data_IF_207868902600
#
_entry.id   IF_207868902600
#
_cell.length_a   1.000
_cell.length_b   1.000
_cell.length_c   1.000
_cell.angle_alpha   90.00
_cell.angle_beta   90.00
_cell.angle_gamma   90.00
#
_symmetry.space_group_name_H-M   'P 1'
#
loop_
_entity.id
_entity.type
_entity.pdbx_description
1 polymer ?
#
# COMPACT_ATOMS: atom_id res chain seq x y z
N UNK A 1 1.28 1.80 15.43
CA UNK A 1 1.53 2.20 13.97
C UNK A 1 0.39 1.86 13.18
N UNK A 2 -0.22 2.42 12.10
CA UNK A 2 -1.21 2.29 10.91
C UNK A 2 -0.73 2.67 10.23
N UNK A 3 -0.71 1.90 9.14
CA UNK A 3 -0.29 1.68 7.09
C UNK A 3 -1.29 1.60 6.58
N UNK A 4 -1.61 2.42 5.76
CA UNK A 4 -1.85 2.01 4.45
C UNK A 4 -1.65 2.16 3.43
N UNK A 5 -2.20 0.80 2.07
CA UNK A 5 -1.38 1.40 1.15
C UNK A 5 -2.56 1.26 -0.24
N UNK A 6 -2.08 1.82 -1.32
CA UNK A 6 -2.18 2.00 -2.71
C UNK A 6 -1.57 1.56 -3.67
N UNK A 7 -1.95 1.03 -4.25
CA UNK A 7 -1.45 -0.31 -5.34
C UNK A 7 -1.58 0.00 -6.87
N UNK A 8 -0.78 -0.41 -7.64
CA UNK A 8 -0.89 -1.37 -9.32
C UNK A 8 -1.92 -2.20 -8.90
N UNK A 9 -2.58 -2.44 -10.05
CA UNK A 9 -3.98 -3.98 -10.00
C UNK A 9 -2.70 -4.81 -10.91
N UNK A 10 -1.91 -4.42 -11.29
CA UNK A 10 -0.74 -5.64 -11.57
C UNK A 10 -0.06 -6.38 -10.81
N UNK A 11 0.33 -5.78 -9.81
CA UNK A 11 0.77 -6.47 -8.83
C UNK A 11 2.38 -6.05 -8.84
N UNK A 12 2.93 -6.25 -7.50
CA UNK A 12 4.36 -5.77 -7.36
C UNK A 12 5.32 -6.51 -8.21
N UNK A 13 6.33 -5.83 -8.71
CA UNK A 13 7.97 -6.41 -9.18
C UNK A 13 8.16 -6.90 -8.16
N UNK A 14 9.50 -7.69 -8.16
CA UNK A 14 10.31 -8.43 -7.09
C UNK A 14 10.73 -7.66 -6.45
N UNK A 15 11.15 -6.03 -6.88
CA UNK A 15 11.75 -5.18 -5.92
C UNK A 15 10.58 -4.47 -5.22
N UNK A 16 9.73 -4.64 -5.85
CA UNK A 16 8.56 -3.67 -4.97
C UNK A 16 8.67 -5.07 -3.79
N UNK A 17 7.73 -5.54 -4.15
CA UNK A 17 7.72 -6.99 -3.03
C UNK A 17 8.61 -6.97 -2.12
N UNK A 18 9.68 -7.08 -2.20
CA UNK A 18 11.18 -7.60 -1.59
C UNK A 18 11.23 -6.10 -0.32
N UNK A 19 10.71 -5.03 -0.87
CA UNK A 19 11.22 -3.66 -0.33
C UNK A 19 9.82 -3.19 0.77
N UNK A 20 8.82 -3.37 0.44
CA UNK A 20 7.26 -3.16 0.70
C UNK A 20 7.89 -4.51 1.87
N UNK A 21 8.02 -5.77 1.88
CA UNK A 21 8.02 -6.86 2.93
C UNK A 21 9.20 -6.41 3.94
N UNK A 22 10.46 -5.91 3.83
CA UNK A 22 11.54 -5.49 4.15
C UNK A 22 10.88 -4.15 5.18
N UNK A 23 10.17 -3.66 4.94
CA UNK A 23 9.36 -2.27 5.58
C UNK A 23 8.65 -2.25 6.37
N UNK A 24 7.77 -3.99 6.38
CA UNK A 24 6.48 -4.13 6.89
C UNK A 24 7.15 -4.54 8.59
N UNK A 25 8.28 -5.45 8.14
CA UNK A 25 8.74 -6.30 8.98
C UNK A 25 9.40 -5.18 10.18
N UNK A 26 10.42 -4.04 9.34
CA UNK A 26 10.86 -2.77 9.95
C UNK A 26 9.64 -2.35 11.08
N UNK A 27 8.72 -1.90 10.55
CA UNK A 27 7.40 -1.01 11.37
C UNK A 27 7.07 -2.28 12.48
N UNK A 28 6.41 -3.89 12.35
CA UNK A 28 5.93 -4.17 13.22
C UNK A 28 7.13 -4.73 14.07
N UNK A 29 8.25 -5.09 13.90
CA UNK A 29 9.41 -4.84 14.76
C UNK A 29 9.31 -3.88 15.75
N UNK A 30 9.06 -2.85 15.60
CA UNK A 30 9.17 -0.84 16.31
C UNK A 30 7.77 -1.24 17.04
N UNK A 31 6.72 -1.69 16.39
CA UNK A 31 5.44 -1.54 16.52
C UNK A 31 4.41 -2.87 16.62
N UNK A 32 4.93 -3.57 17.78
CA UNK A 32 4.02 -4.82 17.61
C UNK A 32 2.62 -4.66 17.27
N UNK A 33 2.01 -3.64 17.86
CA UNK A 33 0.36 -3.77 17.72
C UNK A 33 -0.18 -3.25 16.59
N UNK A 34 0.85 -3.37 15.39
CA UNK A 34 0.44 -2.45 14.06
C UNK A 34 -1.06 -2.80 12.97
N UNK A 35 -1.15 -2.37 12.79
CA UNK A 35 -2.60 -2.61 12.03
C UNK A 35 -2.31 -1.99 10.58
N UNK A 36 -2.48 -2.97 9.06
CA UNK A 36 -2.27 -2.97 7.92
C UNK A 36 -3.48 -2.70 7.34
N UNK A 37 -3.63 -1.42 6.81
CA UNK A 37 -5.53 -0.92 6.15
C UNK A 37 -5.10 -0.99 4.23
N UNK A 38 -5.89 -1.94 3.62
CA UNK A 38 -6.08 -1.69 2.32
C UNK A 38 -7.58 -2.23 1.85
N UNK A 39 -7.36 -1.74 0.06
CA UNK A 39 -8.51 -1.84 -0.49
C UNK A 39 -9.23 -2.94 -1.00
N UNK A 40 -8.59 -4.11 0.06
CA UNK A 40 -9.21 -5.60 -0.91
C UNK A 40 -9.24 -5.62 -2.73
N UNK A 41 -8.46 -5.10 -3.12
CA UNK A 41 -7.98 -4.91 -4.55
C UNK A 41 -7.12 -6.50 -4.87
N UNK A 42 -7.19 -6.50 -6.24
CA UNK A 42 -6.32 -7.60 -6.90
C UNK A 42 -5.14 -6.63 -6.68
N UNK A 43 -3.99 -7.75 -7.15
CA UNK A 43 -2.55 -6.82 -7.41
C UNK A 43 -2.01 -6.52 -6.11
N UNK A 44 -1.67 -5.26 -6.04
CA UNK A 44 -0.73 -4.95 -4.76
C UNK A 44 -1.46 -4.79 -3.36
N UNK A 45 -2.63 -4.66 -3.18
CA UNK A 45 -3.07 -4.71 -2.41
C UNK A 45 -3.56 -6.09 -1.26
N UNK A 46 -3.93 -6.77 -2.16
CA UNK A 46 -3.55 -8.49 -1.64
C UNK A 46 -2.44 -9.03 -1.74
N UNK A 47 -1.39 -8.72 -2.03
CA UNK A 47 -0.30 -9.19 -2.10
C UNK A 47 0.32 -8.62 -1.37
N UNK A 48 0.02 -7.12 -0.67
CA UNK A 48 1.13 -6.69 0.59
C UNK A 48 0.31 -6.96 1.98
N UNK A 49 -1.08 -7.54 1.66
CA UNK A 49 -2.04 -7.64 2.89
C UNK A 49 -1.36 -9.33 3.39
N UNK A 50 -1.35 -9.90 2.35
CA UNK A 50 -0.93 -11.54 2.97
C UNK A 50 0.60 -11.35 3.48
N UNK A 51 1.68 -10.75 3.13
CA UNK A 51 2.74 -10.27 3.64
C UNK A 51 2.38 -9.91 5.09
N UNK A 52 1.84 -8.35 5.50
CA UNK A 52 1.12 -8.44 6.58
C UNK A 52 0.49 -9.11 7.59
N UNK A 53 -0.14 -10.11 6.62
CA UNK A 53 -0.87 -10.81 7.78
C UNK A 53 0.27 -11.60 8.56
N UNK A 54 0.85 -12.45 7.92
CA UNK A 54 2.21 -13.28 8.22
C UNK A 54 3.06 -12.81 8.81
N UNK A 55 3.26 -11.68 8.75
CA UNK A 55 3.97 -10.89 9.75
C UNK A 55 3.50 -10.28 10.75
N UNK A 56 1.97 -10.92 11.58
CA UNK A 56 1.53 -10.78 12.40
C UNK A 56 0.63 -9.00 12.54
N UNK A 57 0.48 -8.44 11.58
CA UNK A 57 -0.33 -7.26 11.55
C UNK A 57 -1.95 -7.62 11.63
N UNK A 58 -2.80 -6.45 12.37
CA UNK A 58 -3.66 -6.99 11.94
C UNK A 58 -4.26 -5.77 11.16
N UNK A 59 -5.25 -7.24 9.89
CA UNK A 59 -5.53 -6.57 8.35
C UNK A 59 -6.86 -5.88 8.62
N UNK A 60 -6.93 -4.79 7.85
CA UNK A 60 -8.21 -3.71 8.00
C UNK A 60 -8.14 -3.89 6.30
N UNK A 61 -9.45 -4.48 5.57
CA UNK A 61 -10.37 -4.05 4.54
C UNK A 61 -11.26 -3.47 3.63
N UNK A 62 -10.46 -2.31 3.62
CA UNK A 62 -11.67 -1.49 2.57
C UNK A 62 -12.16 -1.90 1.13
N UNK A 63 -13.37 -2.35 0.92
CA UNK A 63 -13.53 -2.80 0.32
C UNK A 63 -14.15 -1.84 -0.66
N UNK A 64 -14.10 -1.84 -2.36
CA UNK A 64 -15.26 -0.91 -3.08
C UNK A 64 -16.43 -1.74 -3.41
N UNK A 65 -17.44 -0.83 -4.03
CA UNK A 65 -18.62 -1.17 -3.95
C UNK A 65 -18.75 -1.99 -5.79
N UNK A 66 -17.88 -2.15 -6.73
CA UNK A 66 -17.41 -2.79 -7.36
C UNK A 66 -16.90 -3.75 -7.04
N UNK A 67 -16.98 -4.94 -7.88
CA UNK A 67 -16.67 -6.11 -6.78
C UNK A 67 -15.79 -6.93 -7.98
N UNK A 68 -15.28 -6.10 -9.10
CA UNK A 68 -14.58 -7.29 -10.19
C UNK A 68 -13.54 -7.38 -10.63
N UNK A 69 -12.74 -6.08 -9.05
CA UNK A 69 -11.45 -6.77 -8.84
C UNK A 69 -11.12 -6.38 -7.63
N UNK A 70 -12.38 -6.79 -6.87
CA UNK A 70 -12.00 -7.75 -5.37
C UNK A 70 -11.52 -8.92 -5.34
N UNK A 71 -10.34 -8.55 -4.10
CA UNK A 71 -9.58 -9.55 -4.21
C UNK A 71 -9.98 -11.30 -2.98
N UNK A 72 -10.90 -10.58 -2.19
CA UNK A 72 -11.65 -11.03 -0.87
C UNK A 72 -10.85 -11.76 -0.10
N UNK A 73 -9.79 -10.77 0.42
CA UNK A 73 -8.79 -11.28 1.25
C UNK A 73 -9.39 -11.41 2.81
N UNK A 74 -9.33 -12.55 3.10
CA UNK A 74 -9.34 -13.03 4.79
C UNK A 74 -9.04 -12.07 5.55
N UNK A 75 -9.94 -10.70 5.92
CA UNK A 75 -8.48 -9.69 6.65
C UNK A 75 -9.47 -9.66 7.82
N UNK A 76 -8.67 -9.45 9.26
CA UNK A 76 -9.41 -9.52 10.49
C UNK A 76 -10.69 -8.99 10.83
N UNK A 77 -10.34 -7.46 10.03
CA UNK A 77 -12.07 -6.56 9.78
C UNK A 77 -12.31 -6.30 8.10
N UNK A 78 -13.43 -6.58 8.22
CA UNK A 78 -13.62 -6.29 6.67
C UNK A 78 -14.86 -5.06 7.12
N UNK A 79 -14.85 -3.91 6.33
CA UNK A 79 -15.42 -2.71 6.59
C UNK A 79 -16.67 -2.61 5.49
N UNK A 80 -17.59 -2.16 5.85
CA UNK A 80 -18.77 -1.51 4.07
C UNK A 80 -17.72 -1.10 3.45
N UNK A 81 -18.55 -1.78 2.19
CA UNK A 81 -17.95 -0.99 0.74
C UNK A 81 -18.69 -0.04 0.55
N UNK A 82 -17.75 0.92 -0.33
CA UNK A 82 -18.08 2.61 0.06
C UNK A 82 -17.54 2.36 -1.78
N UNK A 83 -17.49 3.93 -2.62
CA UNK A 83 -17.40 3.99 -3.78
C UNK A 83 -15.45 4.35 -4.04
N UNK A 84 -14.84 4.24 -5.07
CA UNK A 84 -13.16 3.34 -4.89
C UNK A 84 -12.42 5.21 -4.65
N UNK A 85 -13.03 6.56 -4.64
CA UNK A 85 -12.40 7.76 -4.02
C UNK A 85 -12.73 7.73 -2.39
N UNK A 86 -14.12 7.22 -2.40
CA UNK A 86 -14.52 7.80 -0.58
C UNK A 86 -13.44 6.54 0.05
N UNK A 87 -13.45 5.55 -0.42
CA UNK A 87 -12.96 4.26 0.31
C UNK A 87 -11.12 4.52 0.30
N UNK A 88 -10.24 4.97 -1.01
CA UNK A 88 -9.12 5.01 -1.07
C UNK A 88 -9.03 7.03 0.15
N UNK A 89 -9.71 8.17 0.14
CA UNK A 89 -9.32 8.68 1.58
C UNK A 89 -9.97 8.24 2.53
N UNK A 90 -10.83 6.92 3.07
CA UNK A 90 -10.79 6.46 4.17
C UNK A 90 -9.81 5.74 4.56
N UNK A 91 -9.08 5.26 3.76
CA UNK A 91 -7.59 4.55 4.39
C UNK A 91 -6.66 5.78 4.38
N UNK A 92 -6.46 6.82 3.70
CA UNK A 92 -5.09 7.69 4.09
C UNK A 92 -5.79 8.52 5.38
N UNK A 93 -7.11 8.69 5.53
CA UNK A 93 -7.32 9.45 6.91
C UNK A 93 -7.09 8.38 7.92
N UNK A 94 -7.22 7.13 8.10
CA UNK A 94 -7.25 6.18 9.45
C UNK A 94 -5.75 5.84 9.52
N UNK A 95 -5.00 6.10 8.71
CA UNK A 95 -3.48 5.48 8.57
C UNK A 95 -2.26 6.42 9.44
N UNK A 96 -1.21 6.08 9.89
CA UNK A 96 -0.34 7.03 10.22
C UNK A 96 0.66 7.65 8.72
N UNK A 97 1.04 6.47 7.67
CA UNK A 97 1.43 6.36 7.00
C UNK A 97 1.12 5.42 5.51
N UNK A 98 1.44 6.20 4.92
CA UNK A 98 0.29 5.19 3.66
C UNK A 98 2.05 4.97 2.76
N UNK A 99 1.77 3.68 2.58
CA UNK A 99 2.53 2.90 0.92
C UNK A 99 2.14 3.19 -0.14
N UNK A 100 2.71 3.76 -0.90
CA UNK A 100 2.12 3.71 -2.44
C UNK A 100 3.45 3.25 -3.37
N UNK A 101 3.16 2.46 -4.03
CA UNK A 101 3.25 0.93 -4.69
C UNK A 101 2.92 1.47 -6.50
N UNK A 102 3.13 2.38 -7.00
CA UNK A 102 2.69 2.60 -8.21
C UNK A 102 3.05 1.19 -9.32
N UNK A 103 2.62 1.62 -10.90
CA UNK A 103 3.12 1.08 -11.72
C UNK A 103 4.26 1.70 -12.56
N UNK A 104 4.41 2.38 -12.12
CA UNK A 104 5.60 3.45 -13.36
C UNK A 104 6.15 4.01 -12.53
N UNK A 105 7.46 4.41 -13.36
CA UNK A 105 8.68 4.75 -12.59
C UNK A 105 8.91 6.40 -12.23
N UNK A 106 7.65 7.09 -12.15
CA UNK A 106 7.12 8.60 -12.13
C UNK A 106 6.06 9.14 -11.83
N UNK A 107 5.69 10.10 -11.04
CA UNK A 107 4.58 10.28 -10.88
C UNK A 107 3.72 10.53 -11.79
N UNK A 108 2.56 10.31 -12.05
CA UNK A 108 1.50 10.39 -13.26
C UNK A 108 0.28 11.22 -12.33
N UNK A 109 -0.22 12.39 -13.10
CA UNK A 109 -1.42 12.83 -13.00
C UNK A 109 -3.06 12.10 -12.65
N UNK A 110 -2.84 10.52 -13.18
CA UNK A 110 -4.13 10.26 -13.14
C UNK A 110 -4.25 8.71 -12.91
N UNK A 111 -5.03 8.00 -12.56
CA UNK A 111 -4.96 6.67 -12.06
C UNK A 111 -5.54 7.05 -10.49
N UNK A 112 -5.62 5.76 -9.87
CA UNK A 112 -6.10 5.18 -8.32
C UNK A 112 -5.47 5.36 -7.86
N UNK A 113 -4.45 5.13 -7.70
CA UNK A 113 -2.85 5.18 -7.03
C UNK A 113 -2.16 6.47 -7.07
N UNK A 114 -2.35 6.88 -7.94
CA UNK A 114 -1.73 8.57 -7.53
C UNK A 114 -2.19 9.29 -7.37
N UNK A 115 -4.17 9.23 -7.73
CA UNK A 115 -5.17 9.90 -6.56
C UNK A 115 -4.81 9.95 -5.08
N UNK A 116 -4.37 8.48 -4.65
CA UNK A 116 -4.35 8.41 -3.37
C UNK A 116 -3.19 9.22 -2.80
N UNK A 117 -2.39 9.01 -3.30
CA UNK A 117 -1.07 9.53 -3.23
C UNK A 117 -1.24 11.08 -3.35
N UNK A 118 -1.63 11.70 -3.64
CA UNK A 118 -2.02 12.88 -4.01
C UNK A 118 -3.08 13.77 -2.64
N UNK A 119 -3.96 12.79 -2.63
CA UNK A 119 -4.71 13.08 -1.31
C UNK A 119 -3.77 12.92 -0.02
N UNK A 120 -3.10 12.33 -0.16
CA UNK A 120 -2.63 11.55 1.07
C UNK A 120 -1.31 13.28 1.17
N UNK A 121 -0.90 13.86 0.64
CA UNK A 121 -0.01 14.73 0.47
C UNK A 121 -0.66 16.35 0.66
N UNK A 122 -2.07 16.35 0.10
CA UNK A 122 -3.09 17.45 0.39
C UNK A 122 -3.45 17.26 2.05
N UNK A 123 -3.56 16.36 2.27
CA UNK A 123 -3.63 16.30 3.73
C UNK A 123 -2.84 16.28 4.96
N UNK A 124 -1.32 16.02 4.36
CA UNK A 124 -0.11 16.02 5.37
C UNK A 124 0.35 15.01 5.86
N UNK A 125 -0.75 13.49 5.23
CA UNK A 125 -0.49 12.45 5.43
C UNK A 125 1.05 11.82 5.14
N UNK A 126 1.99 11.07 5.71
CA UNK A 126 3.44 10.59 5.75
C UNK A 126 3.24 9.62 4.72
N UNK A 127 3.88 9.69 3.64
CA UNK A 127 3.76 8.12 2.90
C UNK A 127 5.30 8.17 2.22
N UNK A 128 5.35 6.28 1.74
CA UNK A 128 6.61 6.04 0.97
C UNK A 128 5.93 6.03 -0.18
N UNK A 129 6.96 5.88 -1.23
CA UNK A 129 6.83 5.38 -2.88
C UNK A 129 8.11 4.20 -3.13
N UNK A 130 7.07 3.31 -3.41
CA UNK A 130 8.16 2.09 -3.82
C UNK A 130 8.15 2.10 -5.26
N UNK A 131 9.07 2.77 -5.85
CA UNK A 131 9.11 2.38 -7.50
C UNK A 131 9.29 0.91 -7.71
N UNK A 132 8.64 0.99 -9.05
CA UNK A 132 8.88 -0.21 -9.21
C UNK A 132 10.27 -1.15 -9.75
N UNK A 133 11.73 -0.07 -9.84
CA UNK A 133 12.96 -1.20 -10.02
C UNK A 133 13.74 0.43 -9.31
N UNK A 134 14.81 -0.27 -8.61
CA UNK A 134 15.45 1.04 -8.04
C UNK A 134 15.87 1.88 -9.38
N UNK A 135 16.16 3.42 -8.21
CA UNK A 135 16.22 5.18 -9.07
C UNK A 135 17.81 4.69 -9.57
N UNK A 136 18.17 5.37 -10.30
CA UNK A 136 19.37 5.58 -10.79
C UNK A 136 20.52 6.47 -9.78
N UNK A 137 19.86 6.84 -8.62
CA UNK A 137 20.69 7.07 -7.64
C UNK A 137 21.10 5.70 -6.33
N UNK A 138 19.87 5.12 -6.10
CA UNK A 138 19.56 3.93 -5.64
C UNK A 138 20.61 2.90 -6.35
N UNK A 139 20.61 3.10 -7.67
CA UNK A 139 21.53 1.66 -8.42
C UNK A 139 22.94 2.13 -8.27
N UNK A 140 22.87 3.19 -8.57
CA UNK A 140 24.51 3.96 -8.49
C UNK A 140 25.25 3.75 -6.82
N UNK A 141 24.12 3.80 -5.73
CA UNK A 141 24.86 3.43 -4.52
C UNK A 141 25.34 1.78 -4.30
N UNK A 142 24.53 1.44 -4.56
CA UNK A 142 24.57 -0.53 -4.83
C UNK A 142 25.94 -1.03 -5.42
N UNK A 143 26.25 -0.62 -6.75
CA UNK A 143 26.89 -0.29 -7.36
C UNK A 143 28.36 -0.07 -6.69
N UNK A 144 28.62 0.33 -5.57
CA UNK A 144 29.59 1.39 -5.02
C UNK A 144 29.92 -0.33 -3.76
N UNK A 145 28.80 -0.84 -3.84
CA UNK A 145 29.32 -1.66 -2.49
C UNK A 145 30.12 -3.43 -3.21
#
# INVERSE_FOLDING_TARGET
MKIGITGTRSGMTVFQFNTVQNNLRYFIEQYPDSEFHHGDCVGVDVQAAEIAKELGYKTIAYPSVGEDLRAWHTSDVILDPNTNFARNRAIVQAVDLLFVVPYQMQYQNRGGTWYTHDYAEKIGRNKLVFYPAPTKTESYDLGNF
#
